data_IF_020590975029
#
_entry.id   IF_020590975029
#
_cell.length_a   1.000
_cell.length_b   1.000
_cell.length_c   1.000
_cell.angle_alpha   90.00
_cell.angle_beta   90.00
_cell.angle_gamma   90.00
#
_symmetry.space_group_name_H-M   'P 1'
#
loop_
_entity.id
_entity.type
_entity.pdbx_description
1 polymer ?
#
# COMPACT_ATOMS: atom_id res chain seq x y z
N UNK A 1 -29.79 -15.42 13.63
CA UNK A 1 -29.40 -14.63 12.96
C UNK A 1 -29.46 -15.84 11.66
N UNK A 2 -29.64 -16.14 10.16
CA UNK A 2 -29.53 -16.55 9.58
C UNK A 2 -28.32 -16.81 8.43
N UNK A 3 -28.34 -17.90 8.24
CA UNK A 3 -26.84 -18.04 7.03
C UNK A 3 -27.10 -16.84 5.82
N UNK A 4 -28.45 -16.85 5.44
CA UNK A 4 -28.69 -15.56 4.39
C UNK A 4 -28.68 -14.18 4.80
N UNK A 5 -28.87 -13.65 6.18
CA UNK A 5 -28.58 -12.28 6.64
C UNK A 5 -27.74 -12.44 7.05
N UNK A 6 -26.63 -13.44 7.36
CA UNK A 6 -25.04 -13.13 7.69
C UNK A 6 -24.34 -13.04 6.13
N UNK A 7 -24.99 -13.50 5.25
CA UNK A 7 -24.44 -13.44 3.57
C UNK A 7 -24.74 -11.95 2.99
N UNK A 8 -25.87 -11.16 3.28
CA UNK A 8 -26.23 -10.00 2.91
C UNK A 8 -25.31 -8.73 3.38
N UNK A 9 -25.40 -9.16 4.76
CA UNK A 9 -24.79 -8.61 5.83
C UNK A 9 -23.06 -7.98 5.56
N UNK A 10 -22.47 -9.02 5.21
CA UNK A 10 -21.17 -9.42 4.83
C UNK A 10 -20.96 -9.04 2.85
N UNK A 11 -21.98 -8.90 2.05
CA UNK A 11 -22.12 -8.24 0.71
C UNK A 11 -22.12 -6.66 1.04
N UNK A 12 -23.13 -6.46 2.07
CA UNK A 12 -23.49 -4.74 2.14
C UNK A 12 -22.04 -3.97 3.12
N UNK A 13 -21.50 -4.72 3.65
CA UNK A 13 -20.02 -4.38 4.62
C UNK A 13 -18.97 -4.34 3.54
N UNK A 14 -19.02 -5.48 1.95
CA UNK A 14 -18.17 -5.50 1.49
C UNK A 14 -18.00 -4.33 0.54
N UNK A 15 -19.39 -3.86 -0.48
CA UNK A 15 -19.82 -2.52 -1.24
C UNK A 15 -19.23 -1.37 -0.43
N UNK A 16 -19.66 -1.09 0.73
CA UNK A 16 -19.39 -0.09 1.29
C UNK A 16 -18.03 -0.12 1.79
N UNK A 17 -17.16 -0.82 1.87
CA UNK A 17 -15.73 -0.76 1.81
C UNK A 17 -15.20 -0.32 0.39
N UNK A 18 -15.60 -0.88 -0.28
CA UNK A 18 -14.92 -0.46 -2.04
C UNK A 18 -15.40 0.68 -2.11
N UNK A 19 -16.47 1.59 -2.07
CA UNK A 19 -16.89 2.89 -2.08
C UNK A 19 -16.44 3.70 -1.41
N UNK A 20 -15.76 3.48 -0.06
CA UNK A 20 -15.17 3.84 0.74
C UNK A 20 -13.59 4.12 0.14
N UNK A 21 -13.04 2.91 0.01
CA UNK A 21 -11.25 2.72 -0.84
C UNK A 21 -11.39 3.74 -2.05
N UNK A 22 -12.79 3.47 -3.19
CA UNK A 22 -12.26 4.20 -4.53
C UNK A 22 -12.90 5.87 -4.08
N UNK A 23 -13.29 6.10 -3.36
CA UNK A 23 -13.88 7.18 -2.97
C UNK A 23 -12.14 8.17 -2.35
N UNK A 24 -11.23 7.63 -0.91
CA UNK A 24 -10.38 7.63 -1.39
C UNK A 24 -9.43 8.09 -2.08
N UNK A 25 -9.08 6.80 -2.62
CA UNK A 25 -8.10 6.69 -4.07
C UNK A 25 -8.19 8.21 -5.20
N UNK A 26 -9.65 8.52 -5.62
CA UNK A 26 -10.19 9.75 -5.92
C UNK A 26 -9.47 10.99 -5.03
N UNK A 27 -10.13 11.32 -4.01
CA UNK A 27 -9.71 11.84 -3.18
C UNK A 27 -8.14 12.45 -3.53
N UNK A 28 -7.33 11.21 -3.05
CA UNK A 28 -5.78 11.31 -3.23
C UNK A 28 -5.11 11.93 -4.49
N UNK A 29 -6.04 11.49 -5.95
CA UNK A 29 -5.71 11.97 -6.91
C UNK A 29 -5.95 13.23 -7.44
N UNK A 30 -7.01 13.91 -6.62
CA UNK A 30 -7.47 15.65 -6.91
C UNK A 30 -6.50 16.40 -5.99
N UNK A 31 -6.16 16.10 -4.54
CA UNK A 31 -5.43 16.61 -3.60
C UNK A 31 -4.23 16.46 -4.47
N UNK A 32 -3.65 15.48 -5.12
CA UNK A 32 -1.92 15.38 -5.62
C UNK A 32 -2.04 16.84 -6.83
N UNK A 33 -3.25 16.43 -8.01
CA UNK A 33 -3.75 17.42 -8.97
C UNK A 33 -3.39 18.98 -8.28
N UNK A 34 -3.29 19.40 -7.43
CA UNK A 34 -3.95 21.18 -6.41
C UNK A 34 -2.52 21.05 -5.90
N UNK A 35 -1.71 19.99 -5.29
CA UNK A 35 -0.72 19.88 -4.43
C UNK A 35 0.31 19.05 -4.78
N UNK A 36 1.21 19.16 -6.09
CA UNK A 36 2.33 18.37 -6.76
C UNK A 36 3.07 17.88 -5.10
N UNK A 37 3.36 18.67 -4.80
CA UNK A 37 4.77 18.52 -3.50
C UNK A 37 4.13 17.57 -2.51
N UNK A 38 2.78 17.18 -2.02
CA UNK A 38 2.48 16.47 -1.46
C UNK A 38 2.80 14.98 -1.74
N UNK A 39 3.45 14.55 -3.22
CA UNK A 39 4.40 13.34 -3.64
C UNK A 39 5.58 13.30 -2.95
N UNK A 40 6.13 12.43 -1.65
CA UNK A 40 7.65 11.99 -1.62
C UNK A 40 7.94 10.98 -2.77
N UNK A 41 9.12 10.56 -2.91
CA UNK A 41 9.67 9.59 -3.41
C UNK A 41 11.07 9.26 -2.39
N UNK A 42 11.07 7.51 -2.79
CA UNK A 42 12.37 7.59 -1.76
C UNK A 42 13.66 7.38 -3.31
N UNK A 43 14.90 7.81 -2.73
CA UNK A 43 15.74 7.37 -3.88
C UNK A 43 16.23 6.17 -4.10
N UNK A 44 16.23 5.53 -5.75
CA UNK A 44 16.48 4.21 -5.82
C UNK A 44 18.22 4.14 -5.83
N UNK A 45 18.39 3.50 -3.94
CA UNK A 45 19.98 3.60 -3.75
C UNK A 45 19.56 1.36 -3.01
N UNK A 46 20.15 0.95 -3.13
CA UNK A 46 20.82 -0.38 -2.48
C UNK A 46 19.73 -1.54 -3.15
N UNK A 47 19.37 -1.29 -4.75
CA UNK A 47 17.98 -2.10 -5.57
C UNK A 47 18.62 -3.84 -5.18
N UNK A 48 18.04 -4.26 -5.36
CA UNK A 48 17.69 -5.69 -5.00
C UNK A 48 18.91 -6.39 -3.74
N UNK A 49 19.63 -5.71 -3.14
CA UNK A 49 20.38 -5.78 -2.02
C UNK A 49 19.20 -5.88 -0.51
N UNK A 50 19.70 -7.35 0.15
CA UNK A 50 18.85 -7.31 1.29
C UNK A 50 19.81 -6.05 2.02
N UNK A 51 19.14 -5.75 3.09
CA UNK A 51 19.16 -4.48 4.16
C UNK A 51 18.94 -5.05 5.39
N UNK A 52 19.90 -5.25 6.36
CA UNK A 52 18.96 -5.43 7.68
C UNK A 52 17.71 -4.84 8.45
N UNK A 53 17.00 -5.70 8.61
CA UNK A 53 15.84 -4.78 9.17
C UNK A 53 14.42 -4.12 7.80
N UNK A 54 15.30 -4.25 6.69
CA UNK A 54 14.25 -3.77 5.53
C UNK A 54 13.37 -4.79 4.67
N UNK A 55 12.20 -4.81 4.52
CA UNK A 55 11.42 -5.28 3.45
C UNK A 55 11.99 -5.34 2.13
N UNK A 56 11.80 -6.19 1.42
CA UNK A 56 12.14 -6.55 -0.24
C UNK A 56 11.18 -6.31 -0.64
N UNK A 57 10.67 -5.24 -1.54
CA UNK A 57 9.49 -5.33 -2.63
C UNK A 57 9.66 -6.01 -4.17
N UNK A 58 9.64 -6.42 -4.74
CA UNK A 58 9.86 -6.95 -6.36
C UNK A 58 8.88 -6.12 -7.19
N UNK A 59 8.00 -4.85 -6.80
CA UNK A 59 6.87 -4.13 -7.35
C UNK A 59 7.43 -3.11 -7.31
N UNK A 60 7.35 -1.79 -7.53
CA UNK A 60 6.69 -0.35 -6.88
C UNK A 60 5.57 -0.04 -6.05
N UNK A 61 5.74 0.55 -5.00
CA UNK A 61 4.91 0.88 -4.02
C UNK A 61 4.08 1.65 -4.02
N UNK A 62 2.79 1.99 -3.36
CA UNK A 62 2.47 3.88 -3.62
C UNK A 62 1.76 3.92 -2.04
N UNK A 63 2.48 4.60 -0.93
CA UNK A 63 1.94 4.78 0.43
C UNK A 63 0.97 6.25 0.13
N UNK A 64 -0.01 6.34 0.92
CA UNK A 64 -0.94 7.22 1.58
C UNK A 64 -1.11 7.00 2.73
N UNK A 65 -0.47 8.49 3.56
CA UNK A 65 0.00 8.29 4.90
C UNK A 65 -1.52 9.19 5.34
N UNK A 66 -2.85 8.45 6.08
CA UNK A 66 -3.68 8.47 6.09
C UNK A 66 -3.81 9.21 7.83
N UNK A 67 -2.83 8.62 8.72
CA UNK A 67 -3.24 9.03 10.53
C UNK A 67 -1.60 9.20 10.70
N UNK A 68 -0.87 9.92 11.51
CA UNK A 68 0.49 9.67 12.07
C UNK A 68 1.43 10.42 10.80
N UNK A 69 2.86 9.74 10.91
CA UNK A 69 3.92 9.51 10.16
C UNK A 69 4.36 7.86 10.08
N UNK A 70 5.00 8.23 8.83
CA UNK A 70 5.87 6.79 8.49
C UNK A 70 7.17 7.20 8.48
N UNK A 71 8.23 7.08 9.18
CA UNK A 71 9.57 7.14 8.86
C UNK A 71 10.18 5.85 8.36
N UNK A 72 10.44 6.20 7.07
CA UNK A 72 10.81 5.45 5.90
C UNK A 72 12.98 5.52 6.22
N UNK A 73 13.39 4.17 6.67
CA UNK A 73 14.75 4.06 6.53
C UNK A 73 15.25 3.02 5.47
N UNK A 74 16.54 3.36 4.95
CA UNK A 74 16.74 2.28 3.62
C UNK A 74 18.31 2.44 3.26
N UNK A 75 18.95 2.03 2.56
CA UNK A 75 20.35 2.30 1.88
C UNK A 75 20.55 3.50 1.86
N UNK A 76 21.74 3.98 2.63
CA UNK A 76 22.03 5.58 2.84
C UNK A 76 20.80 6.44 2.87
N UNK A 77 20.01 6.38 3.07
CA UNK A 77 18.66 7.18 3.33
C UNK A 77 17.64 6.95 4.17
N UNK A 78 17.12 8.27 4.64
CA UNK A 78 15.79 8.42 5.56
C UNK A 78 14.98 9.31 5.44
N UNK A 79 13.63 9.36 5.27
CA UNK A 79 12.69 10.43 5.19
C UNK A 79 11.57 9.96 5.49
N UNK A 80 10.64 10.91 5.84
CA UNK A 80 9.35 10.92 6.75
C UNK A 80 8.35 11.10 5.76
N UNK A 81 7.21 10.09 6.03
CA UNK A 81 5.98 10.52 5.03
C UNK A 81 4.95 10.86 5.99
N UNK A 82 4.88 11.92 6.11
CA UNK A 82 3.95 12.64 7.20
C UNK A 82 2.19 12.46 6.78
N UNK A 83 1.11 12.79 7.44
CA UNK A 83 -0.16 12.72 6.86
C UNK A 83 -0.50 13.82 6.00
N UNK A 84 -1.47 12.60 5.44
CA UNK A 84 -1.86 13.58 4.18
C UNK A 84 -0.96 13.70 2.56
N UNK A 85 0.21 13.04 2.78
CA UNK A 85 1.38 13.13 1.75
C UNK A 85 1.08 11.47 1.03
N UNK A 86 1.34 11.27 -0.08
CA UNK A 86 1.94 10.16 -0.91
C UNK A 86 3.14 9.85 -0.82
N UNK A 87 3.78 8.55 -0.95
CA UNK A 87 4.73 7.92 -1.00
C UNK A 87 5.26 7.15 -2.09
N UNK A 88 5.89 7.39 -2.70
CA UNK A 88 6.67 6.19 -4.13
C UNK A 88 7.82 5.66 -3.40
N UNK A 89 7.41 4.79 -3.22
CA UNK A 89 8.57 3.46 -3.11
C UNK A 89 9.07 2.68 -4.37
N UNK A 90 9.97 3.01 -5.02
CA UNK A 90 10.80 2.38 -6.14
C UNK A 90 11.01 0.56 -6.07
N UNK A 91 10.46 0.19 -7.17
CA UNK A 91 10.91 -1.68 -7.64
C UNK A 91 12.11 -1.89 -6.53
N UNK A 92 12.27 -3.08 -5.99
CA UNK A 92 13.35 -2.97 -5.64
C UNK A 92 14.05 -2.30 -4.53
N UNK A 93 14.22 -1.70 -3.96
CA UNK A 93 14.56 -0.12 -2.70
C UNK A 93 13.85 -1.24 -1.25
N UNK A 94 15.44 -1.56 -0.77
CA UNK A 94 14.78 -2.34 0.44
C UNK A 94 14.74 -1.40 1.35
N UNK A 95 13.58 -1.37 2.45
CA UNK A 95 13.35 -0.60 3.29
C UNK A 95 12.72 -0.99 4.71
N UNK A 96 12.99 -0.31 5.80
CA UNK A 96 12.07 -0.65 6.96
C UNK A 96 11.45 0.56 7.41
N UNK A 97 10.26 0.24 7.71
CA UNK A 97 9.01 1.46 8.22
C UNK A 97 9.03 1.20 10.09
N UNK A 98 9.00 3.04 10.56
CA UNK A 98 9.08 2.87 11.81
C UNK A 98 7.27 3.76 11.64
N UNK A 99 5.95 2.92 12.20
CA UNK A 99 5.13 3.73 12.18
C UNK A 99 5.14 5.27 13.48
N UNK A 100 4.78 5.78 13.00
CA UNK A 100 4.67 7.49 14.41
C UNK A 100 3.24 7.71 14.78
N UNK A 101 3.07 7.70 15.91
CA UNK A 101 1.73 8.63 15.81
C UNK A 101 2.61 10.01 15.82
N UNK A 102 1.34 11.02 15.50
CA UNK A 102 1.76 11.88 15.67
C UNK A 102 0.37 13.05 16.49
N UNK A 103 -0.14 13.94 15.71
CA UNK A 103 -1.41 14.76 16.37
C UNK A 103 -2.70 13.18 15.65
N UNK A 104 -2.59 12.68 15.32
CA UNK A 104 -3.44 11.75 14.77
C UNK A 104 -2.41 10.14 14.93
N UNK A 105 -3.50 9.02 15.35
CA UNK A 105 -3.04 7.35 15.14
C UNK A 105 -2.10 6.94 13.91
N UNK A 106 -1.31 6.72 13.96
CA UNK A 106 -0.87 6.06 12.74
C UNK A 106 -1.78 5.30 11.92
N UNK A 107 -2.04 5.12 11.01
CA UNK A 107 -2.43 4.62 9.83
C UNK A 107 -2.14 5.19 8.50
N UNK A 108 -2.02 3.99 7.54
CA UNK A 108 -1.44 4.00 6.00
C UNK A 108 -2.64 3.35 5.49
N UNK A 109 -2.84 3.65 3.97
CA UNK A 109 -3.27 2.66 3.00
C UNK A 109 -2.12 2.61 2.01
N UNK A 110 -1.81 1.31 1.35
CA UNK A 110 -1.05 0.86 0.71
C UNK A 110 -1.53 0.10 -0.84
N UNK A 111 -1.26 0.10 -1.80
CA UNK A 111 -1.93 -0.71 -2.91
C UNK A 111 -0.76 -1.56 -3.59
N UNK A 112 -0.63 -2.89 -3.11
CA UNK A 112 0.07 -3.82 -3.68
C UNK A 112 -0.04 -4.61 -3.96
N UNK A 113 0.80 -4.89 -5.37
CA UNK A 113 0.75 -5.91 -7.03
C UNK A 113 -0.24 -7.33 -6.47
N UNK A 114 -0.91 -7.86 -7.37
CA UNK A 114 -1.24 -8.99 -6.69
C UNK A 114 -1.38 -9.74 -8.28
N UNK A 115 -0.66 -10.81 -8.42
CA UNK A 115 -0.97 -12.11 -9.61
C UNK A 115 -2.22 -11.99 -10.61
N UNK A 116 -3.59 -11.72 -10.07
CA UNK A 116 -5.28 -11.51 -10.38
C UNK A 116 -5.19 -9.90 -10.49
N UNK A 117 -4.84 -9.09 -9.88
CA UNK A 117 -4.86 -7.65 -9.74
C UNK A 117 -4.10 -6.75 -8.85
N UNK A 118 -4.83 -6.11 -7.81
CA UNK A 118 -3.95 -5.61 -6.12
C UNK A 118 -4.63 -6.02 -5.42
N UNK A 119 -3.92 -5.46 -4.28
CA UNK A 119 -4.86 -5.65 -3.13
C UNK A 119 -4.49 -4.03 -2.38
N UNK A 120 -5.64 -3.62 -1.62
CA UNK A 120 -5.67 -2.58 -0.99
C UNK A 120 -5.54 -2.87 0.63
N UNK A 121 -4.44 -2.42 1.15
CA UNK A 121 -4.38 -2.82 2.41
C UNK A 121 -4.28 -1.24 3.51
N UNK A 122 -5.45 -1.02 4.27
CA UNK A 122 -5.21 -0.42 5.31
C UNK A 122 -4.42 -0.75 6.27
N UNK A 123 -3.67 -0.31 7.10
CA UNK A 123 -2.69 -0.66 7.98
C UNK A 123 -2.65 0.50 9.48
N UNK A 124 -2.59 -0.21 10.47
CA UNK A 124 -2.47 0.43 11.69
C UNK A 124 -1.06 0.12 12.51
N UNK A 125 -1.06 1.00 13.44
CA UNK A 125 0.04 0.11 14.16
C UNK A 125 -0.13 0.73 15.82
N UNK A 126 -0.60 -0.27 16.87
CA UNK A 126 -0.74 0.07 17.84
C UNK A 126 -0.27 -0.02 18.41
N UNK A 127 0.90 0.69 20.11
CA UNK A 127 1.63 -0.26 20.90
C UNK A 127 1.23 -1.44 21.36
N UNK A 128 1.78 -2.13 21.38
CA UNK A 128 2.01 -3.22 22.18
C UNK A 128 2.04 -2.95 23.71
N UNK A 129 2.23 -3.60 24.80
CA UNK A 129 2.11 -4.07 25.83
C UNK A 129 3.69 -3.40 26.51
N UNK A 130 4.19 -3.47 25.80
CA UNK A 130 5.72 -3.07 26.00
C UNK A 130 6.12 -1.64 25.47
N UNK A 131 5.56 -1.55 24.39
CA UNK A 131 4.93 -0.07 23.89
C UNK A 131 5.84 -0.21 22.33
N UNK A 132 6.63 -1.66 22.07
CA UNK A 132 6.88 -1.42 20.13
C UNK A 132 5.32 -1.26 19.82
N UNK A 133 5.67 -1.20 18.16
CA UNK A 133 4.80 -1.16 17.24
C UNK A 133 5.32 -1.93 16.21
N UNK A 134 3.63 -2.53 15.79
CA UNK A 134 4.02 -3.55 14.79
C UNK A 134 2.94 -2.92 13.45
N UNK A 135 3.39 -3.26 12.37
CA UNK A 135 1.95 -2.22 11.45
C UNK A 135 1.42 -3.62 10.97
N UNK A 136 -0.10 -3.57 11.58
CA UNK A 136 -1.20 -4.99 11.47
C UNK A 136 -2.24 -4.30 9.85
N UNK A 137 -2.21 -4.69 9.43
CA UNK A 137 -3.22 -5.19 8.37
C UNK A 137 -4.91 -4.90 9.06
N UNK A 138 -5.64 -3.76 9.22
CA UNK A 138 -6.88 -3.32 9.48
C UNK A 138 -8.19 -3.91 8.58
N UNK A 139 -7.84 -3.36 7.42
CA UNK A 139 -8.54 -3.64 6.09
C UNK A 139 -8.25 -4.08 5.22
N UNK A 140 -8.71 -5.21 4.33
CA UNK A 140 -7.86 -6.14 3.17
C UNK A 140 -8.35 -5.92 2.21
N UNK A 141 -8.20 -5.97 1.07
CA UNK A 141 -9.85 -5.26 0.20
C UNK A 141 -8.73 -6.01 -1.15
N UNK A 142 -8.93 -7.24 -1.67
CA UNK A 142 -8.13 -7.87 -2.81
C UNK A 142 -9.14 -7.54 -4.09
N UNK A 143 -9.02 -7.01 -5.17
CA UNK A 143 -9.08 -6.61 -6.53
C UNK A 143 -8.72 -7.54 -7.31
N UNK A 144 -9.42 -8.00 -8.15
CA UNK A 144 -9.01 -9.00 -9.58
C UNK A 144 -9.47 -8.05 -10.52
N UNK A 145 -8.61 -7.53 -11.25
CA UNK A 145 -8.55 -6.95 -12.24
C UNK A 145 -7.17 -6.83 -12.91
N UNK A 146 -7.08 -7.34 -14.37
CA UNK A 146 -5.83 -7.08 -14.79
C UNK A 146 -5.70 -5.93 -15.38
N UNK A 147 -6.36 -4.87 -15.55
CA UNK A 147 -6.01 -3.25 -15.75
C UNK A 147 -5.71 -2.56 -14.57
N UNK A 148 -5.92 -3.31 -13.13
CA UNK A 148 -5.94 -2.63 -12.17
C UNK A 148 -4.16 -3.18 -11.74
N UNK A 149 -3.74 -4.21 -11.98
CA UNK A 149 -2.65 -4.99 -12.30
C UNK A 149 -1.51 -4.43 -13.04
N UNK A 150 -1.84 -4.20 -14.43
CA UNK A 150 -1.50 -3.02 -15.32
C UNK A 150 -1.06 -1.84 -15.19
N UNK A 151 -1.73 -1.27 -14.34
CA UNK A 151 -1.83 -0.08 -13.64
C UNK A 151 -0.44 0.18 -13.02
N UNK A 152 -0.01 -0.47 -12.00
CA UNK A 152 1.70 -0.53 -11.67
C UNK A 152 2.87 -0.33 -12.10
N UNK A 153 2.57 -0.27 -14.00
CA UNK A 153 3.71 0.27 -14.62
C UNK A 153 3.62 1.77 -14.65
N UNK A 154 2.81 2.69 -14.18
CA UNK A 154 2.81 3.95 -14.17
C UNK A 154 3.58 4.45 -12.83
N UNK A 155 3.48 3.56 -11.73
CA UNK A 155 5.07 3.68 -10.25
C UNK A 155 6.13 3.42 -11.24
N UNK A 156 6.47 2.54 -12.01
CA UNK A 156 7.71 2.65 -12.61
C UNK A 156 7.58 3.62 -13.32
N UNK A 157 6.96 3.91 -14.33
CA UNK A 157 6.83 5.18 -15.23
C UNK A 157 6.93 6.91 -14.71
N UNK A 158 6.43 6.48 -13.26
CA UNK A 158 6.69 7.62 -12.31
C UNK A 158 7.95 8.22 -11.91
N UNK A 159 8.56 7.02 -11.53
CA UNK A 159 10.15 6.35 -11.27
C UNK A 159 11.05 6.93 -12.20
N UNK A 160 11.22 6.79 -13.29
CA UNK A 160 11.91 7.11 -14.45
C UNK A 160 11.69 8.69 -14.71
N UNK A 161 10.40 9.00 -14.69
CA UNK A 161 10.50 10.43 -15.62
C UNK A 161 10.96 11.31 -14.37
N UNK A 162 10.70 10.79 -12.64
CA UNK A 162 10.87 11.92 -12.00
C UNK A 162 12.43 11.81 -12.15
N UNK A 163 13.08 10.91 -12.31
CA UNK A 163 14.94 10.58 -12.19
C UNK A 163 15.79 11.07 -13.59
N UNK A 164 14.93 11.57 -14.33
CA UNK A 164 14.92 12.18 -15.56
C UNK A 164 15.56 13.42 -15.35
N UNK A 165 14.70 14.34 -14.55
CA UNK A 165 15.50 15.47 -14.29
C UNK A 165 14.23 16.21 -14.95
N UNK A 166 14.74 17.81 -14.89
CA UNK A 166 13.64 18.69 -15.86
C UNK A 166 12.26 18.75 -15.21
N UNK A 167 11.22 18.97 -15.96
CA UNK A 167 10.15 18.84 -15.31
C UNK A 167 9.46 17.36 -15.25
N UNK A 168 10.49 16.17 -15.22
CA UNK A 168 10.17 15.12 -15.05
C UNK A 168 9.34 15.22 -13.62
N UNK A 169 9.07 15.53 -12.61
CA UNK A 169 8.11 15.57 -11.41
C UNK A 169 7.01 15.90 -11.72
N UNK A 170 6.36 17.01 -12.71
CA UNK A 170 5.49 17.08 -13.23
C UNK A 170 4.84 15.91 -14.00
N UNK A 171 5.59 15.16 -14.86
CA UNK A 171 5.20 14.46 -15.27
C UNK A 171 5.01 12.89 -14.79
N UNK A 172 5.79 12.83 -13.35
CA UNK A 172 5.50 11.57 -12.46
C UNK A 172 4.16 11.81 -12.14
N UNK A 173 3.91 13.10 -11.22
CA UNK A 173 2.38 13.20 -10.57
C UNK A 173 1.42 12.83 -11.40
N UNK A 174 1.36 13.12 -12.78
CA UNK A 174 0.14 12.95 -13.58
C UNK A 174 0.38 11.26 -14.37
N UNK A 175 1.49 10.35 -13.94
CA UNK A 175 1.16 9.19 -13.80
C UNK A 175 0.70 8.42 -12.58
N UNK A 176 1.21 8.99 -11.55
CA UNK A 176 0.80 8.36 -10.27
C UNK A 176 -1.05 8.99 -9.83
N UNK A 177 -1.46 9.97 -10.61
CA UNK A 177 -2.97 10.54 -10.52
C UNK A 177 -3.73 9.51 -11.73
N UNK A 178 -3.35 8.95 -12.65
CA UNK A 178 -3.41 8.07 -13.40
C UNK A 178 -3.48 6.85 -12.72
N UNK A 179 -2.73 6.02 -12.60
CA UNK A 179 -2.53 4.98 -11.16
C UNK A 179 -3.65 5.36 -10.27
N UNK A 180 -3.64 5.92 -9.09
CA UNK A 180 -4.91 6.33 -9.03
C UNK A 180 -6.22 6.12 -9.11
N UNK A 181 -6.66 6.74 -10.61
CA UNK A 181 -7.95 7.01 -10.24
C UNK A 181 -8.02 5.84 -11.61
N UNK A 182 -7.04 4.42 -12.13
CA UNK A 182 -7.90 3.40 -12.45
C UNK A 182 -7.54 2.70 -11.71
N UNK A 183 -7.05 2.61 -10.16
CA UNK A 183 -7.08 1.70 -8.95
C UNK A 183 -8.65 2.06 -8.57
N UNK A 184 -9.47 3.49 -8.75
CA UNK A 184 -10.20 3.88 -7.89
C UNK A 184 -11.89 3.07 -8.99
N UNK A 185 -11.10 3.47 -10.20
CA UNK A 185 -12.05 2.77 -11.20
C UNK A 185 -12.66 1.41 -11.19
N UNK A 186 -11.42 0.50 -10.95
CA UNK A 186 -11.49 -0.96 -11.25
C UNK A 186 -11.93 -1.55 -9.60
N UNK A 187 -11.78 -0.64 -8.79
CA UNK A 187 -12.32 -0.96 -7.32
C UNK A 187 -13.71 -0.67 -7.37
N UNK A 188 -14.18 -0.18 -7.82
CA UNK A 188 -15.75 -0.11 -7.88
C UNK A 188 -16.38 -1.14 -8.92
N UNK A 189 -15.60 -1.38 -10.19
CA UNK A 189 -16.46 -2.18 -11.17
C UNK A 189 -15.89 -3.63 -10.61
N UNK A 190 -15.32 -3.97 -9.55
CA UNK A 190 -14.79 -5.39 -8.74
C UNK A 190 -16.02 -6.76 -8.79
N UNK A 191 -16.18 -7.16 -9.44
CA UNK A 191 -17.66 -8.06 -8.86
C UNK A 191 -16.70 -8.60 -7.75
N UNK A 192 -17.70 -9.34 -6.90
CA UNK A 192 -17.25 -10.12 -6.10
C UNK A 192 -17.09 -11.47 -6.41
N UNK A 193 -15.86 -11.55 -6.72
CA UNK A 193 -14.88 -12.63 -6.77
C UNK A 193 -15.18 -13.61 -5.83
N UNK A 194 -14.92 -14.67 -5.93
CA UNK A 194 -15.29 -15.91 -5.21
C UNK A 194 -14.36 -15.78 -4.55
N UNK A 195 -13.92 -16.00 -2.47
CA UNK A 195 -12.90 -15.63 -2.01
C UNK A 195 -12.45 -16.94 -1.77
N UNK A 196 -11.04 -18.10 -2.92
CA UNK A 196 -10.97 -18.81 -2.98
C UNK A 196 -10.30 -19.16 -1.51
N UNK A 197 -10.37 -17.98 -1.10
CA UNK A 197 -9.21 -18.42 0.62
C UNK A 197 -9.68 -17.19 1.72
N UNK A 198 -9.90 -17.73 2.75
CA UNK A 198 -10.26 -16.74 3.92
C UNK A 198 -10.04 -15.44 3.93
N UNK A 199 -9.56 -14.80 5.05
CA UNK A 199 -9.41 -12.91 5.23
C UNK A 199 -7.67 -14.08 6.19
N UNK A 200 -7.46 -14.80 7.24
CA UNK A 200 -6.75 -15.05 7.76
C UNK A 200 -5.41 -15.50 6.55
N UNK A 201 -5.90 -16.60 5.66
CA UNK A 201 -5.07 -16.82 4.69
C UNK A 201 -4.57 -16.23 4.45
N UNK A 202 -5.30 -14.76 3.64
CA UNK A 202 -4.76 -13.96 2.94
C UNK A 202 -3.91 -12.93 3.83
N UNK A 203 -3.97 -12.47 5.04
CA UNK A 203 -3.32 -12.24 6.03
C UNK A 203 -1.64 -12.45 5.90
N UNK A 204 -1.75 -13.89 6.40
CA UNK A 204 -0.58 -14.65 6.95
C UNK A 204 -0.11 -14.76 5.25
N UNK A 205 -0.46 -14.88 4.19
CA UNK A 205 -0.05 -15.12 3.32
C UNK A 205 1.17 -13.44 2.43
N UNK A 206 0.31 -12.34 3.05
CA UNK A 206 1.26 -10.87 2.86
C UNK A 206 2.45 -10.95 3.91
N UNK A 207 2.24 -11.81 5.29
CA UNK A 207 3.16 -11.84 6.20
C UNK A 207 3.92 -12.81 5.57
N UNK A 208 4.08 -13.78 5.06
CA UNK A 208 5.03 -14.34 4.63
C UNK A 208 5.79 -14.34 3.80
N UNK A 209 5.55 -13.18 2.73
CA UNK A 209 5.83 -13.07 1.25
C UNK A 209 6.81 -11.54 2.22
N UNK A 210 6.12 -11.04 2.94
CA UNK A 210 7.32 -9.91 3.26
C UNK A 210 8.71 -10.20 4.26
N UNK A 211 8.18 -11.55 4.88
CA UNK A 211 9.70 -12.00 5.35
C UNK A 211 10.33 -13.36 4.93
N UNK A 212 10.61 -13.66 3.66
CA UNK A 212 10.96 -14.38 2.94
C UNK A 212 12.34 -15.07 2.88
N UNK A 213 12.59 -13.49 2.79
CA UNK A 213 14.44 -13.94 3.52
C UNK A 213 14.84 -14.03 4.88
N UNK A 214 13.65 -14.11 6.05
CA UNK A 214 14.19 -14.37 7.32
C UNK A 214 14.10 -15.96 7.59
N UNK A 215 14.71 -16.27 7.64
CA UNK A 215 15.55 -18.05 8.22
C UNK A 215 14.78 -18.27 9.27
N UNK A 216 14.23 -17.28 9.97
CA UNK A 216 13.35 -17.73 11.11
C UNK A 216 11.83 -18.00 10.81
N UNK A 217 11.37 -17.51 9.66
CA UNK A 217 9.99 -17.55 8.82
C UNK A 217 9.38 -18.89 9.56
N UNK A 218 8.41 -19.28 10.11
CA UNK A 218 7.74 -20.12 10.98
C UNK A 218 6.22 -20.10 10.67
N UNK A 219 5.48 -21.25 10.82
CA UNK A 219 4.11 -21.34 11.13
C UNK A 219 3.70 -20.86 12.27
N UNK A 220 4.59 -21.11 13.70
CA UNK A 220 4.15 -20.55 14.99
C UNK A 220 4.04 -19.17 14.57
N UNK A 221 5.36 -18.42 14.34
CA UNK A 221 5.30 -16.85 13.82
C UNK A 221 4.08 -16.43 12.99
N UNK A 222 3.35 -17.19 12.22
CA UNK A 222 1.96 -17.02 11.58
C UNK A 222 1.00 -17.00 12.28
N UNK A 223 0.95 -17.52 12.95
CA UNK A 223 -0.34 -18.41 13.97
C UNK A 223 -0.80 -17.61 15.33
#
# INVERSE_FOLDING_TARGET
MSLAEQLTKEEETRVRRRAEWAARLEAAAAELAGEPERLARARSVGLNRRWPRGHFHPTAELFLQIGGATRFEGPEQRWELAQGRLGLMPRGVPHAETPLDRATPYAMAVACHARAGFTLIRAHAPPDADGARRVIPQDVLPVASERGREAFRYLDEAEQAWAGGGDGRGLAVDFIRVFLQVLAAETRRATSGERKYSPLVEAARVVARSHLAETRLSVEWLA
#
